data_IF_777355365498
#
_entry.id   IF_777355365498
#
_cell.length_a   1.000
_cell.length_b   1.000
_cell.length_c   1.000
_cell.angle_alpha   90.00
_cell.angle_beta   90.00
_cell.angle_gamma   90.00
#
_symmetry.space_group_name_H-M   'P 1'
#
loop_
_entity.id
_entity.type
_entity.pdbx_description
1 polymer ?
#
# COMPACT_ATOMS: atom_id res chain seq x y z
N UNK A 1 -18.43 -0.39 12.30
CA UNK A 1 -17.86 0.01 10.93
C UNK A 1 -16.36 0.77 10.98
N UNK A 2 -15.55 -0.32 10.33
CA UNK A 2 -13.95 -0.54 10.40
C UNK A 2 -13.52 -1.35 9.20
N UNK A 3 -14.52 -2.55 8.73
CA UNK A 3 -14.36 -3.48 7.76
C UNK A 3 -13.76 -3.34 6.16
N UNK A 4 -14.28 -1.87 5.68
CA UNK A 4 -14.18 -1.67 4.90
C UNK A 4 -12.31 -0.79 4.85
N UNK A 5 -12.45 -0.10 5.51
CA UNK A 5 -10.72 0.29 5.77
C UNK A 5 -9.61 -0.44 5.83
N UNK A 6 -10.23 -1.70 7.24
CA UNK A 6 -9.39 -3.31 7.29
C UNK A 6 -8.76 -3.78 5.88
N UNK A 7 -9.98 -4.25 4.90
CA UNK A 7 -10.52 -4.92 3.75
C UNK A 7 -9.61 -4.24 3.03
N UNK A 8 -9.83 -2.64 2.58
CA UNK A 8 -8.98 -1.66 1.81
C UNK A 8 -7.06 -1.43 2.08
N UNK A 9 -6.84 -1.78 3.23
CA UNK A 9 -5.23 -2.30 3.98
C UNK A 9 -5.07 -3.57 3.25
N UNK A 10 -5.90 -4.41 3.59
CA UNK A 10 -5.17 -5.89 3.31
C UNK A 10 -5.47 -6.21 1.06
N UNK A 11 -6.43 -5.61 1.01
CA UNK A 11 -6.07 -4.89 -0.64
C UNK A 11 -4.88 -4.83 -1.37
N UNK A 12 -4.47 -3.80 -0.86
CA UNK A 12 -3.27 -2.53 -1.12
C UNK A 12 -2.18 -3.62 -0.94
N UNK A 13 -2.30 -4.31 0.20
CA UNK A 13 -0.97 -5.64 0.21
C UNK A 13 -0.83 -6.24 -0.33
N UNK A 14 -1.83 -7.09 -0.92
CA UNK A 14 -2.24 -8.10 -1.84
C UNK A 14 -1.78 -7.43 -3.47
N UNK A 15 -2.04 -6.70 -3.56
CA UNK A 15 -1.79 -5.84 -4.93
C UNK A 15 -0.19 -5.82 -5.37
N UNK A 16 0.03 -4.60 -3.98
CA UNK A 16 2.30 -4.78 -4.18
C UNK A 16 2.44 -5.91 -4.26
N UNK A 17 2.21 -7.37 -3.45
CA UNK A 17 2.51 -8.60 -3.90
C UNK A 17 2.67 -8.92 -5.39
N UNK A 18 1.55 -9.00 -5.37
CA UNK A 18 1.63 -9.01 -7.46
C UNK A 18 1.70 -8.44 -8.09
N UNK A 19 2.49 -6.93 -7.92
CA UNK A 19 3.03 -6.14 -8.64
C UNK A 19 4.08 -6.72 -8.43
N UNK A 20 5.14 -6.64 -7.65
CA UNK A 20 6.42 -7.51 -7.02
C UNK A 20 6.09 -9.19 -7.75
N UNK A 21 5.32 -9.86 -8.03
CA UNK A 21 5.42 -11.03 -9.04
C UNK A 21 5.14 -10.64 -10.09
N UNK A 22 4.44 -9.74 -10.81
CA UNK A 22 4.55 -9.63 -11.85
C UNK A 22 5.76 -8.98 -12.50
N UNK A 23 6.54 -8.39 -11.76
CA UNK A 23 7.87 -7.60 -11.80
C UNK A 23 9.30 -8.86 -12.05
N UNK A 24 8.65 -10.12 -11.33
CA UNK A 24 9.59 -10.71 -11.73
C UNK A 24 10.10 -11.27 -12.93
N UNK A 25 11.68 -11.17 -13.73
CA UNK A 25 11.73 -11.27 -14.93
C UNK A 25 11.37 -10.39 -15.68
N UNK A 26 11.09 -9.03 -15.30
CA UNK A 26 11.26 -8.02 -15.96
C UNK A 26 12.39 -7.18 -15.73
N UNK A 27 13.67 -6.67 -16.36
CA UNK A 27 14.69 -5.96 -16.32
C UNK A 27 14.11 -4.36 -15.83
N UNK A 28 13.73 -4.16 -14.98
CA UNK A 28 13.54 -3.43 -13.86
C UNK A 28 14.10 -2.14 -13.57
N UNK A 29 15.65 -2.62 -13.65
CA UNK A 29 16.66 -1.80 -13.06
C UNK A 29 17.23 -0.73 -14.55
N UNK A 30 16.46 -1.46 -15.87
CA UNK A 30 16.71 -0.50 -17.12
C UNK A 30 15.96 0.45 -17.46
N UNK A 31 16.23 2.09 -17.30
CA UNK A 31 14.87 2.91 -17.77
C UNK A 31 14.60 3.31 -17.11
N UNK A 32 14.64 3.18 -15.52
CA UNK A 32 14.45 4.37 -14.63
C UNK A 32 12.94 3.57 -13.87
N UNK A 33 12.52 2.55 -14.47
CA UNK A 33 11.61 1.78 -13.34
C UNK A 33 11.81 1.81 -12.26
N UNK A 34 12.66 0.83 -11.92
CA UNK A 34 13.19 0.91 -10.82
C UNK A 34 12.95 2.11 -9.69
N UNK A 35 13.62 3.48 -10.17
CA UNK A 35 13.21 4.59 -9.36
C UNK A 35 11.28 4.63 -9.53
N UNK A 36 10.77 4.18 -10.22
CA UNK A 36 9.39 4.71 -10.07
C UNK A 36 8.65 3.49 -9.17
N UNK A 37 9.15 2.46 -9.07
CA UNK A 37 8.62 1.69 -8.34
C UNK A 37 9.00 1.53 -7.00
N UNK A 38 10.17 1.61 -6.66
CA UNK A 38 10.76 2.35 -5.49
C UNK A 38 10.11 3.34 -4.68
N UNK A 39 9.74 4.80 -5.64
CA UNK A 39 8.84 5.39 -5.02
C UNK A 39 7.52 5.53 -4.92
N UNK A 40 6.56 4.50 -5.67
CA UNK A 40 5.24 4.20 -5.80
C UNK A 40 4.83 3.44 -3.73
N UNK A 41 6.38 2.24 -3.61
CA UNK A 41 6.46 1.28 -2.64
C UNK A 41 6.08 2.43 -1.70
N UNK A 42 7.46 3.52 -1.61
CA UNK A 42 7.35 4.79 -0.86
C UNK A 42 5.79 5.29 -0.21
N UNK A 43 4.93 5.60 -1.23
CA UNK A 43 4.32 6.71 -0.90
C UNK A 43 2.70 5.67 -0.54
N UNK A 44 2.82 4.00 -0.79
CA UNK A 44 1.34 3.19 -0.70
C UNK A 44 2.28 3.11 0.98
N UNK A 45 3.47 2.86 1.46
CA UNK A 45 3.41 2.68 2.85
C UNK A 45 3.20 3.88 4.29
N UNK A 46 3.61 5.46 3.15
CA UNK A 46 3.15 6.24 3.82
C UNK A 46 1.36 6.49 3.92
N UNK A 47 0.68 6.17 3.03
CA UNK A 47 -0.76 5.70 2.85
C UNK A 47 -1.01 4.87 3.86
N UNK A 48 -0.69 3.59 3.88
CA UNK A 48 -0.61 2.80 4.87
C UNK A 48 -1.06 3.29 6.47
N UNK A 49 0.02 3.98 6.65
CA UNK A 49 0.42 4.36 8.09
C UNK A 49 -0.71 5.72 8.29
N UNK A 50 -1.24 6.52 7.51
CA UNK A 50 -2.28 7.32 7.71
C UNK A 50 -3.83 6.58 7.30
N UNK A 51 -3.80 5.80 6.82
CA UNK A 51 -4.90 4.74 6.82
C UNK A 51 -5.01 4.30 8.32
N UNK A 52 -3.92 3.51 8.98
CA UNK A 52 -4.03 2.69 10.71
C UNK A 52 -4.24 3.95 11.45
N UNK A 53 -3.33 4.99 11.39
CA UNK A 53 -3.76 6.37 12.01
C UNK A 53 -5.16 6.75 12.33
N UNK A 54 -5.91 7.00 11.04
CA UNK A 54 -7.49 7.40 10.70
C UNK A 54 -7.94 6.32 11.50
N UNK A 55 -8.17 4.98 11.49
CA UNK A 55 -8.22 4.20 12.14
C UNK A 55 -8.71 4.05 13.85
N UNK A 56 -7.38 4.68 14.32
CA UNK A 56 -7.56 5.53 15.63
C UNK A 56 -8.98 5.92 16.01
N UNK A 57 -8.69 7.41 15.21
CA UNK A 57 -9.62 8.04 15.20
C UNK A 57 -11.10 8.26 14.86
N UNK A 58 -11.15 6.99 14.13
CA UNK A 58 -12.71 6.76 13.78
C UNK A 58 -13.12 5.46 14.75
N UNK A 59 -12.65 5.21 15.68
CA UNK A 59 -12.85 4.35 17.20
C UNK A 59 -13.10 5.06 17.81
N UNK A 60 -12.47 6.56 18.31
CA UNK A 60 -12.92 7.20 19.45
C UNK A 60 -14.24 7.92 18.80
N UNK A 61 -14.37 8.74 17.86
CA UNK A 61 -15.36 9.06 17.02
C UNK A 61 -16.74 8.28 17.54
N UNK A 62 -16.57 6.90 17.91
CA UNK A 62 -17.59 6.44 17.82
C UNK A 62 -18.28 5.92 19.68
N UNK A 63 -17.50 6.08 19.96
CA UNK A 63 -17.82 6.49 21.97
C UNK A 63 -18.25 7.55 22.12
#
# INVERSE_FOLDING_TARGET
MSKAVDQTVEYLDMAMRDLKRALNGIPYRTGGFKNTHDQLARDVAVLTVQLDASRGVLREQKK
#
